data_IF_715695517272
#
_entry.id   IF_715695517272
#
_cell.length_a   1.000
_cell.length_b   1.000
_cell.length_c   1.000
_cell.angle_alpha   90.00
_cell.angle_beta   90.00
_cell.angle_gamma   90.00
#
_symmetry.space_group_name_H-M   'P 1'
#
loop_
_entity.id
_entity.type
_entity.pdbx_description
1 polymer ?
#
# COMPACT_ATOMS: atom_id res chain seq x y z
N UNK A 1 -2.12 -33.32 25.04
CA UNK A 1 -1.72 -32.42 24.97
C UNK A 1 -1.81 -31.57 23.17
N UNK A 2 -2.54 -30.80 23.04
CA UNK A 2 -2.65 -30.23 21.35
C UNK A 2 -1.49 -29.70 21.35
N UNK A 3 -0.87 -29.36 20.10
CA UNK A 3 0.47 -29.39 19.57
C UNK A 3 0.19 -27.76 19.46
N UNK A 4 1.36 -26.97 20.07
CA UNK A 4 1.21 -25.61 19.78
C UNK A 4 1.13 -25.49 18.41
N UNK A 5 0.44 -24.41 17.97
CA UNK A 5 0.04 -24.44 16.47
C UNK A 5 1.41 -23.54 15.97
N UNK A 6 1.52 -22.15 16.98
CA UNK A 6 2.93 -21.34 16.63
C UNK A 6 4.06 -21.40 17.41
N UNK A 7 4.36 -22.56 17.65
CA UNK A 7 5.87 -22.69 19.23
C UNK A 7 6.76 -22.21 18.28
N UNK A 8 7.54 -22.50 17.21
CA UNK A 8 8.21 -21.79 16.66
C UNK A 8 8.22 -20.45 16.03
N UNK A 9 6.93 -19.89 15.62
CA UNK A 9 7.38 -18.79 15.47
C UNK A 9 7.46 -17.73 16.55
N UNK A 10 7.04 -18.16 17.62
CA UNK A 10 6.91 -17.63 19.24
C UNK A 10 8.04 -17.11 19.87
N UNK A 11 8.73 -18.76 19.32
CA UNK A 11 10.54 -18.99 20.01
C UNK A 11 11.23 -17.87 18.68
N UNK A 12 10.76 -17.64 17.71
CA UNK A 12 11.76 -16.92 16.99
C UNK A 12 11.43 -15.67 17.16
N UNK A 13 10.05 -15.32 17.34
CA UNK A 13 9.91 -13.66 17.84
C UNK A 13 10.84 -13.20 19.13
N UNK A 14 10.73 -14.23 20.21
CA UNK A 14 11.26 -13.62 21.14
C UNK A 14 12.99 -13.37 20.88
N UNK A 15 13.77 -14.45 19.91
CA UNK A 15 15.06 -13.75 19.29
C UNK A 15 15.08 -12.41 18.65
N UNK A 16 13.83 -12.51 18.03
CA UNK A 16 14.16 -11.25 17.70
C UNK A 16 14.25 -10.17 18.20
N UNK A 17 12.76 -10.16 18.62
CA UNK A 17 12.36 -9.22 20.03
C UNK A 17 14.82 -8.61 21.04
N UNK A 18 14.93 -9.00 20.74
CA UNK A 18 15.73 -9.71 21.25
C UNK A 18 17.47 -9.15 20.83
N UNK A 19 17.14 -8.82 18.92
CA UNK A 19 18.11 -8.22 18.39
C UNK A 19 17.62 -7.25 17.45
N UNK A 20 16.50 -7.22 17.29
CA UNK A 20 16.07 -6.28 16.21
C UNK A 20 14.79 -5.05 16.99
N UNK A 21 15.00 -4.24 17.15
CA UNK A 21 13.75 -3.26 17.94
C UNK A 21 12.26 -3.62 17.64
N UNK A 22 11.48 -4.21 18.73
CA UNK A 22 10.06 -4.67 18.48
C UNK A 22 10.53 -6.06 17.74
N UNK A 23 11.53 -6.82 17.67
CA UNK A 23 11.32 -7.92 16.81
C UNK A 23 10.95 -7.82 15.33
N UNK A 24 11.23 -7.13 14.46
CA UNK A 24 10.54 -6.38 13.17
C UNK A 24 11.18 -5.36 12.42
N UNK A 25 11.21 -5.40 11.45
CA UNK A 25 12.11 -4.28 10.46
C UNK A 25 11.07 -3.05 9.81
N UNK A 26 9.77 -3.29 10.12
CA UNK A 26 8.61 -2.88 9.80
C UNK A 26 7.46 -2.72 11.38
N UNK A 27 6.82 -1.57 11.78
CA UNK A 27 6.15 -1.86 13.22
C UNK A 27 5.06 -2.93 13.02
N UNK A 28 4.05 -2.47 11.85
CA UNK A 28 3.02 -3.30 11.42
C UNK A 28 3.15 -5.06 11.08
N UNK A 29 4.18 -5.37 11.12
CA UNK A 29 4.78 -6.60 11.14
C UNK A 29 4.31 -6.93 12.94
N UNK A 30 4.26 -6.32 14.17
CA UNK A 30 4.66 -6.84 15.19
C UNK A 30 3.47 -7.41 15.69
N UNK A 31 2.16 -7.49 15.50
CA UNK A 31 0.33 -7.57 15.45
C UNK A 31 0.49 -6.84 16.81
N UNK A 32 0.88 -5.67 16.74
CA UNK A 32 0.33 -4.70 18.10
C UNK A 32 -0.69 -4.19 17.60
N UNK A 33 -1.27 -4.26 16.66
CA UNK A 33 -3.20 -3.81 16.42
C UNK A 33 -3.90 -4.97 16.81
N UNK A 34 -3.13 -6.32 16.17
CA UNK A 34 -3.96 -7.22 16.66
C UNK A 34 -3.66 -8.36 17.91
N UNK A 35 -2.97 -8.11 18.89
CA UNK A 35 -1.90 -8.78 19.52
C UNK A 35 -1.27 -10.20 19.37
N UNK A 36 -1.09 -10.82 19.93
CA UNK A 36 -0.72 -12.36 19.56
C UNK A 36 1.12 -11.68 19.28
N UNK A 37 1.33 -13.10 19.18
CA UNK A 37 3.05 -13.31 18.04
C UNK A 37 2.54 -13.48 16.65
N UNK A 38 3.27 -12.29 15.61
CA UNK A 38 3.54 -12.69 14.15
C UNK A 38 4.14 -13.84 14.03
N UNK A 39 3.69 -14.65 13.01
CA UNK A 39 3.96 -15.64 12.25
C UNK A 39 5.75 -15.59 11.29
N UNK A 40 6.18 -16.46 11.40
CA UNK A 40 7.29 -16.20 10.75
C UNK A 40 7.66 -17.32 9.41
N UNK A 41 7.46 -16.64 8.19
CA UNK A 41 7.90 -17.31 6.91
C UNK A 41 8.75 -17.57 6.73
N UNK A 42 8.27 -19.34 6.09
CA UNK A 42 9.66 -20.02 5.90
C UNK A 42 10.12 -19.99 3.93
N UNK A 43 8.64 -19.91 3.26
CA UNK A 43 8.64 -19.65 1.75
C UNK A 43 7.39 -18.93 1.50
N UNK A 44 6.87 -18.56 0.46
CA UNK A 44 5.83 -18.38 -0.36
C UNK A 44 6.03 -18.90 -1.95
N UNK A 45 4.67 -19.21 -2.62
CA UNK A 45 4.59 -19.90 -4.13
C UNK A 45 3.26 -19.49 -3.95
N UNK A 46 2.89 -18.85 -4.68
CA UNK A 46 1.42 -18.72 -5.86
C UNK A 46 0.74 -18.28 -4.95
N UNK A 47 -0.29 -17.99 -4.62
CA UNK A 47 -1.35 -17.29 -3.69
C UNK A 47 -1.09 -17.91 -2.08
N UNK A 48 0.17 -18.81 -1.86
CA UNK A 48 0.51 -19.11 -0.45
C UNK A 48 1.41 -18.86 0.49
N UNK A 49 1.37 -18.44 1.56
CA UNK A 49 2.42 -18.41 2.70
C UNK A 49 2.78 -20.24 3.55
N UNK A 50 3.80 -20.15 3.97
CA UNK A 50 4.32 -21.36 4.58
C UNK A 50 4.88 -21.05 5.45
N UNK A 51 4.77 -21.31 6.95
CA UNK A 51 5.35 -20.66 7.62
C UNK A 51 6.54 -21.56 8.55
N UNK A 52 7.11 -21.09 9.77
CA UNK A 52 8.27 -21.79 10.30
C UNK A 52 7.71 -23.04 11.40
N UNK A 53 6.22 -22.93 11.69
CA UNK A 53 5.34 -23.85 12.02
C UNK A 53 4.82 -24.86 10.83
N UNK A 54 5.11 -24.80 9.75
CA UNK A 54 4.82 -25.95 8.45
C UNK A 54 2.97 -25.21 8.48
N UNK A 55 2.65 -24.55 9.21
CA UNK A 55 0.78 -23.87 8.60
C UNK A 55 0.93 -23.52 7.34
N UNK A 56 0.30 -23.95 6.60
CA UNK A 56 0.15 -22.86 5.10
C UNK A 56 -1.29 -21.53 5.22
N UNK A 57 -1.54 -20.95 4.95
CA UNK A 57 -2.08 -19.42 4.43
C UNK A 57 -2.16 -19.03 3.15
N UNK A 58 -3.29 -18.88 2.72
CA UNK A 58 -3.51 -17.94 1.34
C UNK A 58 -3.62 -16.46 1.72
N UNK A 59 -2.85 -16.11 1.29
CA UNK A 59 -1.53 -14.68 1.68
C UNK A 59 -2.59 -13.67 1.02
N UNK A 60 -3.33 -12.50 1.28
CA UNK A 60 -3.95 -11.42 1.67
C UNK A 60 -3.29 -10.22 1.42
N UNK A 61 -2.08 -10.35 2.03
CA UNK A 61 -1.07 -9.14 2.33
C UNK A 61 -0.28 -9.30 1.24
N UNK A 62 0.38 -10.08 0.10
CA UNK A 62 0.73 -9.86 -0.56
C UNK A 62 2.01 -9.14 -1.19
N UNK A 63 3.06 -9.24 0.24
CA UNK A 63 4.03 -8.71 0.38
C UNK A 63 3.45 -6.63 0.73
N UNK A 64 2.44 -6.34 1.16
CA UNK A 64 2.03 -4.83 1.07
C UNK A 64 1.66 -4.48 -0.40
N UNK A 65 0.78 -5.39 -1.35
CA UNK A 65 0.77 -4.90 -2.53
C UNK A 65 1.87 -5.25 -3.73
N UNK A 66 3.01 -5.95 -3.18
CA UNK A 66 4.04 -5.82 -4.43
C UNK A 66 4.19 -7.16 -5.76
N UNK A 67 2.95 -8.13 -4.80
CA UNK A 67 3.48 -9.20 -5.21
C UNK A 67 2.05 -9.63 -6.37
N UNK A 68 1.77 -8.47 -7.53
CA UNK A 68 0.29 -8.86 -8.70
C UNK A 68 0.41 -10.64 -9.07
N UNK A 69 1.55 -11.17 -9.32
CA UNK A 69 1.26 -12.46 -9.81
C UNK A 69 1.42 -13.85 -8.58
N UNK A 70 1.68 -12.90 -6.95
CA UNK A 70 2.24 -13.72 -5.88
C UNK A 70 3.20 -14.27 -5.93
N UNK A 71 3.52 -14.95 -5.03
CA UNK A 71 4.95 -15.53 -4.23
C UNK A 71 5.61 -16.07 -5.37
N UNK A 72 6.77 -15.81 -5.51
CA UNK A 72 8.20 -16.69 -6.14
C UNK A 72 7.48 -16.80 -7.76
N UNK A 73 7.48 -15.67 -8.46
CA UNK A 73 6.25 -15.92 -9.48
C UNK A 73 8.30 -16.45 -10.82
N UNK A 74 7.74 -17.36 -11.25
CA UNK A 74 8.91 -18.19 -12.24
C UNK A 74 9.37 -16.96 -13.00
N UNK A 75 8.66 -15.71 -14.00
CA UNK A 75 9.72 -15.52 -14.82
C UNK A 75 10.46 -13.89 -13.92
N UNK A 76 10.29 -13.96 -12.74
CA UNK A 76 10.54 -12.61 -11.93
C UNK A 76 12.13 -13.46 -11.25
N UNK A 77 11.67 -14.68 -10.71
CA UNK A 77 12.75 -15.24 -9.99
C UNK A 77 13.88 -15.71 -10.95
N UNK A 78 13.41 -16.51 -12.34
CA UNK A 78 14.28 -16.51 -13.17
C UNK A 78 14.73 -15.67 -13.84
N UNK A 79 14.83 -14.32 -13.75
CA UNK A 79 15.56 -13.14 -14.49
C UNK A 79 16.75 -12.73 -13.09
N UNK A 80 16.17 -12.91 -11.88
CA UNK A 80 16.67 -12.31 -10.68
C UNK A 80 17.77 -13.03 -10.58
N UNK A 81 18.11 -14.49 -10.32
CA UNK A 81 18.89 -15.82 -11.11
C UNK A 81 19.91 -15.77 -12.40
N UNK A 82 19.66 -15.33 -13.02
CA UNK A 82 20.56 -15.07 -14.31
C UNK A 82 21.57 -13.45 -13.96
N UNK A 83 20.50 -12.35 -13.49
CA UNK A 83 21.16 -11.14 -13.60
C UNK A 83 22.13 -11.57 -12.07
N UNK A 84 22.17 -12.24 -11.31
CA UNK A 84 22.84 -12.75 -9.98
C UNK A 84 23.87 -13.39 -10.35
N UNK A 85 23.87 -14.19 -11.29
CA UNK A 85 25.46 -14.57 -11.64
C UNK A 85 26.47 -13.34 -12.98
N UNK A 86 25.91 -12.33 -13.33
CA UNK A 86 26.52 -11.36 -13.37
C UNK A 86 26.73 -10.03 -13.01
N UNK A 87 26.29 -9.89 -11.76
CA UNK A 87 26.53 -9.11 -10.80
C UNK A 87 25.30 -8.12 -9.86
N UNK A 88 25.35 -7.93 -9.31
CA UNK A 88 24.20 -7.67 -8.30
C UNK A 88 24.53 -6.08 -8.41
N UNK A 89 25.76 -5.16 -7.92
CA UNK A 89 25.69 -4.44 -8.20
C UNK A 89 27.18 -3.04 -8.80
N UNK A 90 27.28 -2.66 -9.81
CA UNK A 90 28.18 -1.84 -10.56
C UNK A 90 28.45 -0.80 -10.00
N UNK A 91 27.66 0.26 -9.59
CA UNK A 91 27.73 1.88 -9.58
C UNK A 91 28.02 2.74 -10.83
N UNK A 92 27.49 1.96 -11.71
CA UNK A 92 28.29 2.62 -13.38
C UNK A 92 26.47 2.18 -14.09
N UNK A 93 26.05 2.95 -14.87
CA UNK A 93 24.77 2.54 -15.53
C UNK A 93 24.88 1.78 -16.25
N UNK A 94 23.71 0.78 -17.02
CA UNK A 94 23.51 -0.25 -17.38
C UNK A 94 22.62 -0.29 -18.09
N UNK A 95 22.50 -1.23 -19.30
CA UNK A 95 21.00 -1.28 -20.15
C UNK A 95 19.74 -1.93 -19.51
N UNK A 96 20.02 -2.30 -18.79
CA UNK A 96 18.75 -3.02 -17.78
C UNK A 96 17.89 -1.44 -17.43
N UNK A 97 18.92 -0.39 -16.98
CA UNK A 97 17.73 0.45 -16.47
C UNK A 97 17.21 1.58 -17.72
N UNK A 98 17.55 1.73 -18.99
CA UNK A 98 16.99 2.08 -19.86
C UNK A 98 16.05 1.07 -20.34
N UNK A 99 16.13 -0.06 -20.47
CA UNK A 99 14.73 -0.93 -20.91
C UNK A 99 13.82 -1.31 -19.90
N UNK A 100 14.27 -1.05 -18.41
CA UNK A 100 12.82 -0.70 -17.69
C UNK A 100 12.53 0.58 -17.77
N UNK A 101 13.57 1.64 -17.93
CA UNK A 101 12.64 3.23 -18.28
C UNK A 101 12.09 3.34 -19.35
N UNK A 102 12.40 2.36 -20.43
CA UNK A 102 11.53 2.68 -21.81
C UNK A 102 10.06 1.94 -21.72
N UNK A 103 9.98 0.95 -21.03
CA UNK A 103 9.07 -0.11 -20.20
C UNK A 103 7.98 1.06 -19.77
N UNK A 104 8.57 1.49 -18.55
CA UNK A 104 7.80 2.19 -17.45
C UNK A 104 7.36 3.54 -18.34
N UNK A 105 7.87 4.17 -19.23
CA UNK A 105 7.31 5.63 -20.10
C UNK A 105 6.34 5.00 -20.89
N UNK A 106 6.44 3.74 -21.88
CA UNK A 106 5.70 3.27 -22.88
C UNK A 106 3.86 3.11 -21.60
N UNK A 107 4.48 2.34 -20.37
CA UNK A 107 3.07 1.96 -19.75
C UNK A 107 2.70 3.34 -19.25
N UNK A 108 3.06 4.29 -18.80
CA UNK A 108 2.49 5.26 -17.61
C UNK A 108 1.77 6.54 -18.53
N UNK A 109 0.89 6.96 -18.35
CA UNK A 109 0.65 7.90 -19.44
C UNK A 109 0.90 9.42 -18.94
N UNK A 110 1.08 10.65 -19.75
CA UNK A 110 1.90 11.89 -19.16
C UNK A 110 3.50 11.69 -18.90
N UNK A 111 3.84 10.28 -18.68
CA UNK A 111 5.19 10.35 -18.25
C UNK A 111 6.16 10.46 -19.55
N UNK A 112 7.19 11.28 -19.29
CA UNK A 112 8.48 11.46 -20.52
C UNK A 112 9.33 11.19 -20.08
N UNK A 113 10.00 10.87 -18.37
CA UNK A 113 10.96 10.62 -17.70
C UNK A 113 10.62 10.17 -16.69
N UNK A 114 11.27 9.40 -16.05
CA UNK A 114 11.67 8.07 -14.85
C UNK A 114 13.24 8.30 -14.23
N UNK A 115 13.24 8.22 -12.83
CA UNK A 115 14.06 8.09 -11.58
C UNK A 115 13.94 6.87 -11.11
N UNK A 116 14.67 5.81 -10.91
CA UNK A 116 14.63 4.56 -10.59
C UNK A 116 15.30 5.59 -8.76
N UNK A 117 14.99 4.60 -7.83
CA UNK A 117 15.19 4.81 -6.92
C UNK A 117 15.14 3.71 -5.85
N UNK A 118 15.90 3.52 -4.45
CA UNK A 118 15.65 2.21 -3.76
C UNK A 118 14.44 1.82 -3.49
N UNK A 119 13.13 3.20 -2.69
CA UNK A 119 11.72 2.40 -2.13
C UNK A 119 10.76 3.67 -2.55
N UNK A 120 9.88 3.61 -2.13
CA UNK A 120 8.47 4.59 -2.21
C UNK A 120 8.88 5.89 -1.21
N UNK A 121 9.75 5.50 -0.16
CA UNK A 121 10.18 6.67 0.48
C UNK A 121 10.40 7.51 0.04
N UNK A 122 12.19 7.13 -0.80
CA UNK A 122 12.78 7.70 -1.36
C UNK A 122 12.44 8.55 -2.79
N UNK A 123 11.12 8.06 -3.98
CA UNK A 123 10.26 8.75 -4.68
C UNK A 123 9.50 9.61 -4.19
N UNK A 124 8.73 9.08 -2.87
CA UNK A 124 7.99 10.62 -2.19
C UNK A 124 8.97 11.91 -2.04
N UNK A 125 9.69 11.30 -1.16
CA UNK A 125 10.77 12.12 -0.83
C UNK A 125 11.19 13.49 -2.07
N UNK A 126 11.58 12.82 -3.05
CA UNK A 126 12.47 13.04 -4.41
C UNK A 126 11.26 13.80 -5.03
N UNK A 127 10.16 13.30 -5.18
CA UNK A 127 9.11 14.06 -6.16
C UNK A 127 8.96 15.47 -5.09
N UNK A 128 8.61 15.46 -3.93
CA UNK A 128 8.57 17.03 -3.50
C UNK A 128 10.07 18.17 -3.36
N UNK A 129 10.58 17.38 -3.21
CA UNK A 129 11.95 18.24 -3.20
C UNK A 129 11.88 18.73 -4.95
N UNK A 130 11.98 18.11 -5.64
CA UNK A 130 11.48 18.29 -7.17
C UNK A 130 10.26 19.40 -7.30
N UNK A 131 9.47 18.95 -6.97
CA UNK A 131 8.03 20.16 -6.98
C UNK A 131 8.57 21.19 -6.46
N UNK A 132 9.10 21.10 -5.20
CA UNK A 132 9.54 22.56 -4.49
C UNK A 132 10.95 23.25 -5.33
N UNK A 133 11.80 22.58 -5.59
CA UNK A 133 12.63 23.10 -7.06
C UNK A 133 12.53 23.57 -7.91
N UNK A 134 11.39 22.91 -8.29
CA UNK A 134 10.63 23.71 -10.05
C UNK A 134 10.04 24.76 -9.52
N UNK A 135 9.03 24.62 -8.67
CA UNK A 135 8.07 26.13 -8.40
C UNK A 135 8.88 27.25 -7.52
N UNK A 136 9.98 26.72 -7.11
CA UNK A 136 10.55 27.60 -6.31
C UNK A 136 9.51 28.29 -5.19
N UNK A 137 8.44 26.83 -4.36
CA UNK A 137 7.77 27.48 -3.20
C UNK A 137 7.97 26.11 -2.36
N UNK A 138 7.82 26.23 -1.39
CA UNK A 138 8.37 25.85 0.17
C UNK A 138 7.03 24.29 0.85
N UNK A 139 5.80 25.00 0.65
CA UNK A 139 4.85 24.07 0.96
C UNK A 139 4.16 23.47 0.26
N UNK A 140 3.80 21.95 0.71
CA UNK A 140 2.44 21.03 -0.12
C UNK A 140 1.43 20.67 0.82
N UNK A 141 0.93 20.04 0.34
CA UNK A 141 -0.50 19.89 0.88
C UNK A 141 -0.38 18.04 0.47
N UNK A 142 -1.01 17.54 2.15
CA UNK A 142 -1.34 15.82 1.85
C UNK A 142 -2.06 15.68 2.29
N UNK A 143 -3.39 15.00 2.70
CA UNK A 143 -3.91 14.30 2.81
C UNK A 143 -4.05 13.09 4.51
N UNK A 144 -5.06 13.57 5.20
CA UNK A 144 -5.00 13.13 6.45
C UNK A 144 -5.39 12.02 6.45
N UNK A 145 -5.08 10.67 7.15
CA UNK A 145 -4.81 9.16 6.78
C UNK A 145 -4.14 8.94 5.68
N UNK A 146 -3.28 9.48 4.97
CA UNK A 146 -2.55 9.36 3.58
C UNK A 146 -1.00 8.91 4.32
N UNK A 147 -0.45 7.82 3.39
CA UNK A 147 0.63 7.75 3.86
C UNK A 147 1.73 8.22 2.54
N UNK A 148 2.58 8.58 2.79
CA UNK A 148 3.86 8.85 1.76
C UNK A 148 5.06 8.46 1.90
N UNK A 149 5.69 7.11 3.09
CA UNK A 149 6.96 6.79 3.15
C UNK A 149 6.98 7.71 4.38
N UNK A 150 8.48 7.22 4.70
CA UNK A 150 9.02 8.30 6.63
C UNK A 150 9.84 9.27 6.40
N UNK A 151 9.61 10.18 5.36
CA UNK A 151 10.81 10.73 5.57
C UNK A 151 10.25 12.14 6.32
N UNK A 152 10.94 12.92 7.12
CA UNK A 152 10.41 13.91 8.13
C UNK A 152 9.53 14.83 8.08
N UNK A 153 8.95 15.17 6.54
CA UNK A 153 8.18 16.02 6.10
C UNK A 153 6.81 15.26 5.64
N UNK A 154 6.92 13.97 6.12
CA UNK A 154 5.54 13.41 5.55
C UNK A 154 4.80 12.89 6.84
N UNK A 155 5.81 12.93 8.17
CA UNK A 155 5.26 12.19 9.40
C UNK A 155 4.45 13.43 10.56
N UNK A 156 3.25 13.81 9.41
CA UNK A 156 2.30 14.20 9.86
C UNK A 156 0.86 14.43 9.82
N UNK A 157 0.66 13.73 10.88
CA UNK A 157 -0.91 13.20 10.45
C UNK A 157 -1.15 11.98 9.60
N UNK A 158 -0.09 11.16 9.73
CA UNK A 158 0.33 10.19 8.97
C UNK A 158 -0.70 8.62 8.88
N UNK A 159 -0.56 7.82 7.84
CA UNK A 159 -1.61 6.68 7.51
C UNK A 159 -1.24 5.08 8.59
N UNK A 160 -1.57 4.18 7.72
CA UNK A 160 -1.68 2.91 8.75
C UNK A 160 -0.36 2.74 9.77
N UNK A 161 0.57 2.92 9.60
CA UNK A 161 1.86 2.78 10.19
C UNK A 161 1.63 3.48 11.62
N UNK A 162 1.53 4.83 11.57
CA UNK A 162 1.69 5.84 12.49
C UNK A 162 0.00 5.75 13.66
N UNK A 163 -1.11 5.56 12.93
CA UNK A 163 -2.48 5.56 13.50
C UNK A 163 -2.15 3.99 14.14
N UNK A 164 -1.54 2.68 13.58
CA UNK A 164 -1.91 1.70 14.09
C UNK A 164 -0.79 1.63 15.53
N UNK A 165 0.13 2.47 15.78
CA UNK A 165 1.14 3.03 16.76
C UNK A 165 0.09 3.97 17.76
N UNK A 166 -1.12 4.53 17.22
CA UNK A 166 -1.36 5.32 17.98
C UNK A 166 -0.83 6.63 18.31
N UNK A 167 0.30 7.24 17.37
CA UNK A 167 1.00 8.02 17.51
C UNK A 167 1.01 8.96 16.12
N UNK A 168 0.06 10.39 16.44
CA UNK A 168 -0.24 11.19 15.15
C UNK A 168 1.19 11.55 14.42
N UNK A 169 2.70 11.66 15.00
CA UNK A 169 3.71 12.53 14.72
C UNK A 169 4.83 11.44 15.57
N UNK A 170 5.73 11.65 15.14
CA UNK A 170 7.13 10.54 15.18
C UNK A 170 7.72 11.46 16.48
N UNK A 171 8.10 10.87 17.21
CA UNK A 171 9.30 11.85 18.04
C UNK A 171 10.98 11.31 16.99
N UNK A 172 11.66 12.53 17.35
CA UNK A 172 12.47 12.80 16.32
C UNK A 172 12.45 13.77 15.41
N UNK A 173 11.18 14.17 14.89
CA UNK A 173 10.98 15.03 14.15
C UNK A 173 11.23 16.34 14.75
N UNK A 174 12.01 16.90 13.85
CA UNK A 174 12.20 18.55 14.46
C UNK A 174 10.81 19.47 13.78
N UNK A 175 10.17 20.28 14.53
CA UNK A 175 9.06 21.03 13.74
C UNK A 175 9.26 21.96 12.66
N UNK A 176 10.74 22.47 12.61
CA UNK A 176 10.76 22.79 11.14
C UNK A 176 10.66 22.19 10.39
N UNK A 177 10.84 21.06 9.87
CA UNK A 177 10.84 19.83 8.87
C UNK A 177 9.02 19.75 8.31
N UNK A 178 8.34 19.49 9.29
CA UNK A 178 6.89 19.50 9.15
C UNK A 178 5.92 20.87 9.11
N UNK A 179 6.86 21.88 9.08
CA UNK A 179 6.45 23.04 9.49
C UNK A 179 5.31 24.07 8.01
N UNK A 180 6.65 23.41 6.55
CA UNK A 180 5.45 23.47 5.56
C UNK A 180 4.81 22.12 4.69
N UNK A 181 4.37 21.31 5.59
CA UNK A 181 3.31 20.56 5.25
C UNK A 181 2.03 20.58 6.10
N UNK A 182 0.80 21.06 4.80
CA UNK A 182 -0.02 21.12 5.10
C UNK A 182 -0.84 19.98 5.46
N UNK A 183 -2.23 19.86 5.93
CA UNK A 183 -3.12 18.81 5.91
C UNK A 183 -4.31 19.10 5.55
N UNK A 184 -4.64 18.56 4.56
CA UNK A 184 -6.61 18.50 4.01
C UNK A 184 -7.14 17.30 4.59
N UNK A 185 -8.70 17.14 4.59
CA UNK A 185 -9.19 15.95 4.56
C UNK A 185 -9.28 15.35 2.89
N UNK A 186 -8.84 13.75 2.90
CA UNK A 186 -9.35 13.05 1.87
C UNK A 186 -10.60 13.34 1.19
N UNK A 187 -10.69 13.57 0.29
CA UNK A 187 -12.09 13.44 -0.55
C UNK A 187 -12.64 15.14 -0.48
N UNK A 188 -11.93 16.00 0.49
CA UNK A 188 -12.75 17.22 0.28
C UNK A 188 -11.95 17.81 -0.26
N UNK A 189 -12.55 18.72 -1.53
CA UNK A 189 -12.12 20.05 -2.10
C UNK A 189 -11.56 21.19 -1.60
N UNK A 190 -13.08 21.56 -0.62
CA UNK A 190 -13.34 22.48 0.12
C UNK A 190 -11.73 22.91 1.17
N UNK A 191 -11.19 21.73 1.61
CA UNK A 191 -10.22 21.72 2.64
C UNK A 191 -8.76 22.37 1.68
N UNK A 192 -9.11 21.81 0.41
CA UNK A 192 -7.86 22.17 -0.02
C UNK A 192 -7.75 23.69 -0.69
N UNK A 193 -8.91 23.57 -1.10
CA UNK A 193 -8.88 24.99 -1.76
C UNK A 193 -8.94 26.20 -0.61
N UNK A 194 -9.28 26.51 1.01
CA UNK A 194 -9.04 27.15 1.84
C UNK A 194 -7.57 27.04 2.26
N UNK A 195 -6.89 25.98 1.86
CA UNK A 195 -5.47 26.22 2.32
C UNK A 195 -4.90 26.89 1.09
N UNK A 196 -5.21 27.09 -0.20
CA UNK A 196 -4.56 27.22 -1.32
C UNK A 196 -5.01 29.12 -1.30
N UNK A 197 -5.81 29.66 -0.42
CA UNK A 197 -7.09 30.92 -0.17
C UNK A 197 -5.99 31.33 0.50
N UNK A 198 -5.63 30.93 1.83
CA UNK A 198 -4.87 30.83 2.93
C UNK A 198 -3.05 30.97 2.33
N UNK A 199 -2.77 30.26 1.73
CA UNK A 199 -1.28 30.55 1.60
C UNK A 199 -0.84 30.53 -0.13
N UNK A 200 -1.33 31.47 -0.69
CA UNK A 200 -1.47 31.95 -1.53
C UNK A 200 0.01 31.83 -2.56
N UNK A 201 0.28 31.58 -3.37
CA UNK A 201 1.97 31.10 -4.25
C UNK A 201 2.88 30.61 -3.39
N UNK A 202 2.56 30.24 -2.20
CA UNK A 202 3.57 29.69 -1.26
C UNK A 202 3.27 27.56 -1.38
N UNK A 203 2.36 27.70 -2.21
CA UNK A 203 2.41 25.83 -2.02
C UNK A 203 3.10 25.45 -3.71
N UNK A 204 3.74 24.45 -3.32
CA UNK A 204 4.69 23.90 -4.59
C UNK A 204 3.62 22.67 -5.16
N UNK A 205 2.82 21.91 -3.87
CA UNK A 205 2.45 20.55 -4.46
C UNK A 205 1.83 20.23 -3.76
N UNK A 206 0.82 19.57 -4.34
CA UNK A 206 -0.45 18.72 -3.77
C UNK A 206 0.00 16.95 -3.81
N UNK A 207 -0.15 16.17 -2.84
CA UNK A 207 0.55 15.25 -2.80
C UNK A 207 -0.67 14.30 -2.41
N UNK A 208 -1.27 13.06 -3.09
CA UNK A 208 -2.39 12.20 -3.14
C UNK A 208 -2.11 10.64 -3.44
N UNK A 209 -2.18 9.80 -2.55
CA UNK A 209 -2.96 8.49 -2.80
C UNK A 209 -4.21 8.61 -3.81
N UNK A 210 -4.38 8.52 -5.00
CA UNK A 210 -5.17 8.27 -6.07
C UNK A 210 -6.71 7.40 -5.26
N UNK A 211 -6.13 6.32 -4.87
CA UNK A 211 -6.93 5.36 -3.36
C UNK A 211 -5.99 5.30 -2.54
N UNK A 212 -6.50 6.01 -1.39
CA UNK A 212 -5.99 5.77 -0.13
C UNK A 212 -5.63 4.26 0.23
N UNK A 213 -4.51 3.65 1.03
CA UNK A 213 -4.56 2.35 1.15
C UNK A 213 -4.01 1.82 2.35
N UNK A 214 -3.95 3.14 3.48
CA UNK A 214 -3.11 2.95 4.24
C UNK A 214 -3.86 3.80 5.36
N UNK A 215 -5.35 3.89 5.14
CA UNK A 215 -6.31 4.15 5.97
C UNK A 215 -7.57 2.83 5.71
N UNK A 216 -6.79 1.84 5.53
CA UNK A 216 -8.05 0.75 4.66
C UNK A 216 -8.31 1.00 2.95
N UNK A 217 -8.89 0.73 2.05
CA UNK A 217 -9.05 0.68 0.77
C UNK A 217 -10.17 1.88 0.45
N UNK A 218 -9.72 3.38 0.36
CA UNK A 218 -10.22 4.34 0.56
C UNK A 218 -10.55 4.96 -1.49
N UNK A 219 -11.66 5.12 -1.43
CA UNK A 219 -11.89 5.32 -3.25
C UNK A 219 -11.74 6.97 -3.20
N UNK A 220 -11.59 7.92 -4.19
CA UNK A 220 -11.60 8.89 -4.30
C UNK A 220 -12.94 9.20 -4.82
N UNK A 221 -13.52 10.13 -4.37
CA UNK A 221 -15.13 10.54 -4.45
C UNK A 221 -15.31 11.22 -5.62
N UNK A 222 -16.44 11.24 -6.22
CA UNK A 222 -16.64 11.84 -7.93
C UNK A 222 -16.36 12.98 -8.14
N UNK A 223 -15.25 13.00 -8.52
CA UNK A 223 -14.85 14.35 -9.43
C UNK A 223 -13.92 15.08 -8.44
N UNK A 224 -13.15 14.09 -7.06
CA UNK A 224 -12.35 14.45 -6.26
C UNK A 224 -10.78 14.91 -7.08
N UNK A 225 -10.45 14.01 -7.66
CA UNK A 225 -9.19 13.82 -7.99
C UNK A 225 -9.59 15.29 -9.22
N UNK A 226 -9.88 14.82 -10.36
CA UNK A 226 -10.62 16.11 -11.61
C UNK A 226 -10.14 17.76 -10.35
N UNK A 227 -10.87 18.10 -9.29
CA UNK A 227 -10.88 18.83 -8.45
C UNK A 227 -9.61 19.65 -8.25
N UNK A 228 -8.64 18.78 -7.35
CA UNK A 228 -7.22 18.96 -7.50
C UNK A 228 -6.54 18.72 -8.54
N UNK A 229 -6.63 18.44 -9.70
CA UNK A 229 -6.15 18.64 -10.71
C UNK A 229 -6.33 20.64 -11.45
N UNK A 230 -8.22 20.51 -11.11
CA UNK A 230 -8.13 21.84 -10.99
C UNK A 230 -7.48 23.12 -10.38
N UNK A 231 -7.60 22.69 -9.19
CA UNK A 231 -6.94 23.77 -7.87
C UNK A 231 -5.48 23.81 -8.20
N UNK A 232 -4.66 22.57 -8.52
CA UNK A 232 -3.14 22.72 -8.88
C UNK A 232 -2.80 23.79 -9.57
N UNK A 233 -3.78 23.63 -11.16
CA UNK A 233 -3.95 24.39 -12.47
C UNK A 233 -3.88 26.15 -11.96
N UNK A 234 -5.07 26.16 -11.24
CA UNK A 234 -5.35 27.41 -11.37
C UNK A 234 -4.13 28.08 -9.97
N UNK A 235 -3.79 27.36 -9.26
CA UNK A 235 -2.52 27.81 -8.40
C UNK A 235 -0.86 28.06 -8.72
N UNK A 236 -0.71 27.09 -9.99
CA UNK A 236 0.36 26.77 -10.80
C UNK A 236 1.11 25.99 -9.83
N UNK A 237 0.52 24.96 -8.88
CA UNK A 237 0.96 24.06 -7.86
C UNK A 237 1.17 22.59 -8.55
N UNK A 238 1.93 21.63 -8.01
CA UNK A 238 2.17 20.71 -9.25
C UNK A 238 1.06 19.34 -8.29
N UNK A 239 0.24 18.73 -9.18
CA UNK A 239 -0.29 17.46 -8.85
C UNK A 239 0.64 16.45 -8.87
N UNK A 240 0.79 15.63 -7.40
CA UNK A 240 1.91 14.64 -7.47
C UNK A 240 0.55 13.64 -7.29
N UNK A 241 0.68 12.19 -8.06
CA UNK A 241 -0.31 11.18 -7.59
C UNK A 241 0.67 9.90 -7.01
N UNK A 242 0.95 9.73 -5.38
CA UNK A 242 1.49 8.53 -4.85
C UNK A 242 0.73 7.22 -5.54
N UNK A 243 1.47 6.78 -6.51
CA UNK A 243 1.09 5.35 -7.28
C UNK A 243 1.77 4.03 -6.56
N UNK A 244 2.36 4.63 -5.14
CA UNK A 244 3.47 3.38 -4.55
C UNK A 244 2.72 2.49 -4.65
N UNK A 245 1.12 2.34 -4.59
CA UNK A 245 -0.06 1.05 -4.06
C UNK A 245 -0.78 1.13 -5.54
N UNK A 246 -0.91 2.39 -6.19
CA UNK A 246 -2.03 1.91 -7.40
C UNK A 246 -1.54 1.54 -8.31
N UNK A 247 -0.31 2.30 -8.63
CA UNK A 247 0.44 1.91 -9.82
C UNK A 247 1.01 0.21 -10.61
N UNK A 248 0.62 0.03 -11.61
CA UNK A 248 0.46 -1.21 -12.15
C UNK A 248 -0.49 -2.22 -11.12
N UNK A 249 -1.25 -1.37 -10.39
CA UNK A 249 -1.94 -2.44 -9.40
C UNK A 249 -3.64 -2.37 -10.41
N UNK A 250 -4.21 -0.92 -10.58
CA UNK A 250 -5.58 -0.36 -11.02
C UNK A 250 -5.48 -0.69 -12.51
N UNK A 251 -4.63 -0.14 -13.10
CA UNK A 251 -4.31 -0.49 -14.59
C UNK A 251 -2.86 -0.53 -14.76
N UNK A 252 -2.75 -0.60 -16.30
CA UNK A 252 -1.49 -0.55 -16.84
C UNK A 252 -0.71 0.22 -16.71
N UNK A 253 -0.97 1.90 -16.41
CA UNK A 253 -1.06 2.75 -16.16
C UNK A 253 -0.95 3.36 -15.34
N UNK A 254 -1.71 2.76 -14.31
CA UNK A 254 -1.86 3.26 -13.10
C UNK A 254 -3.27 3.63 -12.71
N UNK A 255 -3.22 4.88 -11.81
CA UNK A 255 -4.45 5.59 -10.96
C UNK A 255 -4.91 6.51 -12.59
N UNK A 256 -3.51 7.15 -13.07
CA UNK A 256 -3.81 8.18 -14.21
C UNK A 256 -4.73 7.56 -14.94
N UNK A 257 -4.47 6.17 -15.57
CA UNK A 257 -5.05 5.75 -16.69
C UNK A 257 -6.45 5.29 -15.93
N UNK A 258 -6.45 4.54 -15.00
CA UNK A 258 -7.68 4.61 -14.31
C UNK A 258 -9.09 5.51 -14.13
N UNK A 259 -8.62 6.29 -13.58
CA UNK A 259 -9.42 7.73 -13.39
C UNK A 259 -9.29 8.60 -14.40
N UNK A 260 -8.47 9.00 -15.45
CA UNK A 260 -8.34 9.42 -16.64
C UNK A 260 -8.08 11.21 -15.87
N UNK A 261 -7.16 10.91 -14.91
CA UNK A 261 -6.78 12.33 -14.71
C UNK A 261 -5.26 12.27 -14.59
N UNK A 262 -4.69 13.28 -15.45
CA UNK A 262 -3.47 13.88 -15.40
C UNK A 262 -2.84 14.49 -14.03
N UNK A 263 -1.36 13.79 -13.99
CA UNK A 263 -0.75 14.19 -12.62
C UNK A 263 0.83 14.55 -13.38
N UNK A 264 1.43 15.78 -12.20
CA UNK A 264 2.64 16.44 -13.03
C UNK A 264 3.81 15.86 -12.59
N UNK A 265 3.43 14.87 -11.60
CA UNK A 265 4.66 14.21 -11.07
C UNK A 265 3.44 12.65 -10.99
N UNK A 266 4.74 11.49 -10.86
CA UNK A 266 3.88 10.22 -9.89
C UNK A 266 5.36 9.96 -9.72
N UNK A 267 4.70 8.85 -8.25
CA UNK A 267 5.66 8.03 -7.54
C UNK A 267 5.43 6.46 -7.67
N UNK A 268 6.20 5.62 -7.37
CA UNK A 268 6.07 3.99 -7.74
C UNK A 268 6.59 3.56 -7.00
N UNK A 269 6.68 2.30 -6.78
CA UNK A 269 6.93 1.10 -5.89
C UNK A 269 6.68 -0.13 -6.04
N UNK A 270 6.43 -0.95 -5.02
CA UNK A 270 6.02 -2.29 -4.82
C UNK A 270 6.02 -3.08 -6.16
N UNK A 271 4.53 -3.21 -6.73
CA UNK A 271 4.98 -4.05 -8.10
C UNK A 271 5.90 -3.29 -8.73
N UNK A 272 6.50 -2.53 -9.70
CA UNK A 272 8.14 -2.08 -10.14
C UNK A 272 8.36 -2.94 -9.80
N UNK A 273 9.04 -3.64 -8.65
CA UNK A 273 10.31 -4.07 -8.10
C UNK A 273 9.99 -5.57 -7.97
N UNK A 274 8.61 -6.21 -8.02
CA UNK A 274 7.87 -7.33 -7.88
C UNK A 274 8.56 -7.92 -6.73
N UNK A 275 8.65 -7.32 -5.39
CA UNK A 275 9.15 -7.77 -4.33
C UNK A 275 10.76 -7.13 -4.20
N UNK A 276 11.52 -6.82 -4.85
CA UNK A 276 12.73 -6.22 -4.95
C UNK A 276 12.71 -4.39 -4.11
N UNK A 277 13.64 -3.96 -3.47
CA UNK A 277 13.78 -3.12 -3.37
C UNK A 277 14.33 -1.94 -4.34
N UNK A 278 12.48 -1.41 -4.93
CA UNK A 278 12.70 -0.45 -5.86
C UNK A 278 11.59 0.89 -5.61
N UNK A 279 11.56 1.55 -6.03
CA UNK A 279 10.55 3.01 -6.49
C UNK A 279 11.04 3.90 -7.60
N UNK A 280 10.11 4.71 -8.03
CA UNK A 280 10.47 5.67 -9.13
C UNK A 280 9.76 6.81 -9.25
N UNK A 281 10.17 8.10 -9.53
CA UNK A 281 9.34 9.29 -9.70
C UNK A 281 9.40 9.22 -11.54
N UNK A 282 8.58 9.85 -11.51
CA UNK A 282 8.42 9.99 -13.09
C UNK A 282 7.54 11.53 -13.25
N UNK A 283 7.70 11.94 -14.60
CA UNK A 283 6.77 13.09 -15.00
C UNK A 283 7.42 13.54 -16.69
N UNK A 284 6.92 14.59 -16.72
CA UNK A 284 6.97 15.50 -17.74
C UNK A 284 8.19 15.96 -17.67
N UNK A 285 8.81 15.96 -18.84
CA UNK A 285 10.44 16.33 -19.21
C UNK A 285 10.89 17.59 -18.76
N UNK A 286 10.08 18.84 -18.53
CA UNK A 286 10.50 20.11 -18.59
C UNK A 286 10.44 19.88 -17.27
N UNK A 287 9.62 19.49 -16.02
CA UNK A 287 9.98 19.07 -15.02
C UNK A 287 11.34 17.95 -14.19
N UNK A 288 11.37 16.68 -14.90
CA UNK A 288 11.81 16.10 -14.49
C UNK A 288 13.77 16.22 -14.63
N UNK A 289 13.92 17.11 -16.29
CA UNK A 289 15.09 18.00 -16.26
C UNK A 289 15.66 19.12 -15.23
N UNK A 290 15.20 19.37 -13.87
CA UNK A 290 15.63 19.80 -13.02
C UNK A 290 16.15 18.90 -12.03
N UNK A 291 16.28 17.66 -12.43
CA UNK A 291 17.15 16.99 -11.56
C UNK A 291 18.68 17.05 -12.01
N UNK A 292 19.45 16.74 -11.02
CA UNK A 292 20.79 17.16 -11.33
C UNK A 292 21.09 15.78 -12.22
N UNK A 293 22.18 15.94 -13.01
CA UNK A 293 23.14 16.44 -13.16
C UNK A 293 22.37 17.52 -14.47
N UNK A 294 20.82 17.83 -14.92
CA UNK A 294 20.98 18.68 -16.03
C UNK A 294 20.58 19.89 -15.05
N UNK A 295 19.57 19.85 -14.21
CA UNK A 295 19.29 20.63 -13.08
C UNK A 295 19.94 20.85 -11.85
N UNK A 296 19.24 21.59 -10.92
CA UNK A 296 19.77 22.08 -9.61
C UNK A 296 19.61 20.96 -8.08
N UNK A 297 18.65 20.50 -8.63
CA UNK A 297 17.94 19.56 -7.50
C UNK A 297 18.73 18.37 -7.39
N UNK A 298 19.20 18.23 -6.27
CA UNK A 298 20.18 16.88 -5.59
C UNK A 298 19.13 15.63 -5.70
N UNK A 299 19.44 14.33 -6.68
CA UNK A 299 19.05 13.19 -6.08
C UNK A 299 19.98 11.97 -6.18
N UNK A 300 20.41 10.93 -5.65
CA UNK A 300 21.43 10.09 -5.64
C UNK A 300 20.79 8.94 -5.13
N UNK A 301 21.77 7.86 -4.91
CA UNK A 301 21.17 6.68 -4.57
C UNK A 301 22.45 5.17 -4.78
N UNK A 302 23.58 5.16 -4.37
CA UNK A 302 24.47 3.95 -4.68
C UNK A 302 23.78 2.85 -5.34
N UNK A 303 22.46 2.04 -4.54
CA UNK A 303 21.97 1.23 -5.30
C UNK A 303 20.65 1.18 -5.85
N UNK A 304 20.06 2.88 -6.70
CA UNK A 304 19.35 2.99 -7.21
C UNK A 304 19.66 2.80 -8.80
N UNK A 305 18.92 1.91 -9.48
CA UNK A 305 19.44 1.22 -10.95
C UNK A 305 20.08 0.26 -10.59
N UNK A 306 19.96 -0.42 -9.67
CA UNK A 306 20.68 -2.02 -9.26
C UNK A 306 20.38 -3.14 -10.37
N UNK A 307 20.98 -3.82 -10.77
CA UNK A 307 20.58 -4.80 -11.96
C UNK A 307 19.23 -5.81 -11.32
N UNK A 308 19.50 -6.12 -10.20
CA UNK A 308 18.38 -7.13 -9.91
C UNK A 308 16.93 -6.94 -9.91
N UNK A 309 16.85 -5.83 -9.17
CA UNK A 309 15.52 -4.74 -8.84
C UNK A 309 15.57 -4.43 -11.00
N UNK A 310 16.29 -4.14 -11.32
CA UNK A 310 16.00 -3.63 -12.94
C UNK A 310 15.51 -5.00 -13.40
N UNK A 311 16.37 -5.97 -13.38
CA UNK A 311 15.61 -7.04 -14.27
C UNK A 311 14.46 -7.65 -13.59
N UNK A 312 14.31 -7.89 -12.48
CA UNK A 312 12.71 -8.38 -11.80
C UNK A 312 11.55 -7.62 -12.16
N UNK A 313 11.98 -6.06 -12.75
CA UNK A 313 11.03 -5.01 -12.88
C UNK A 313 10.88 -5.23 -14.36
N UNK A 314 12.01 -4.99 -15.13
CA UNK A 314 11.48 -5.83 -16.92
C UNK A 314 10.62 -6.57 -16.97
N UNK A 315 11.18 -7.75 -16.20
CA UNK A 315 10.16 -9.22 -16.29
C UNK A 315 8.28 -8.99 -15.82
N UNK A 316 8.18 -8.17 -14.55
CA UNK A 316 7.11 -7.65 -14.27
C UNK A 316 6.47 -6.56 -15.70
N UNK A 317 6.87 -6.00 -16.30
CA UNK A 317 6.21 -5.04 -16.87
C UNK A 317 6.08 -5.60 -18.23
N UNK A 318 6.98 -6.43 -18.83
CA UNK A 318 6.46 -7.22 -19.75
C UNK A 318 5.83 -8.35 -19.95
N UNK A 319 5.58 -9.24 -18.82
CA UNK A 319 3.90 -9.96 -17.87
C UNK A 319 3.10 -9.05 -18.38
N UNK A 320 3.09 -7.83 -17.10
CA UNK A 320 1.86 -6.90 -17.50
C UNK A 320 1.07 -6.52 -18.77
N UNK A 321 2.07 -5.97 -20.05
CA UNK A 321 1.91 -5.81 -20.73
C UNK A 321 1.53 -6.90 -22.11
N UNK A 322 2.27 -7.89 -22.04
CA UNK A 322 1.59 -8.90 -22.70
C UNK A 322 -0.16 -9.50 -22.05
N UNK A 323 -0.44 -9.30 -20.94
CA UNK A 323 -1.48 -10.05 -20.66
C UNK A 323 -2.68 -8.90 -20.40
N UNK A 324 -3.69 -8.67 -21.77
CA UNK A 324 -4.35 -7.92 -21.77
C UNK A 324 -5.86 -7.99 -21.22
N UNK A 325 -5.66 -9.45 -20.18
CA UNK A 325 -7.28 -9.65 -19.54
C UNK A 325 -6.72 -9.56 -18.07
N UNK A 326 -5.03 -9.16 -17.44
CA UNK A 326 -5.01 -9.63 -16.38
C UNK A 326 -5.79 -8.36 -15.66
N UNK A 327 -6.06 -7.66 -15.65
CA UNK A 327 -6.97 -6.77 -14.86
C UNK A 327 -8.43 -7.03 -14.59
N UNK A 328 -9.01 -7.05 -15.83
CA UNK A 328 -10.25 -7.89 -15.84
C UNK A 328 -10.41 -9.28 -14.91
N UNK A 329 -9.21 -9.96 -14.84
CA UNK A 329 -9.23 -10.94 -13.96
C UNK A 329 -9.04 -10.79 -12.57
N UNK A 330 -7.91 -10.30 -12.58
CA UNK A 330 -8.07 -9.54 -10.89
C UNK A 330 -9.48 -9.09 -10.19
N UNK A 331 -9.89 -8.23 -11.31
CA UNK A 331 -10.86 -7.54 -11.16
C UNK A 331 -12.26 -8.46 -10.81
N UNK A 332 -12.27 -9.36 -11.07
CA UNK A 332 -13.56 -10.22 -11.21
C UNK A 332 -13.42 -10.96 -10.00
N UNK A 333 -11.98 -11.59 -9.36
CA UNK A 333 -11.77 -11.84 -8.21
C UNK A 333 -12.33 -11.50 -7.09
N UNK A 334 -11.91 -10.05 -7.00
CA UNK A 334 -11.95 -9.03 -6.18
C UNK A 334 -13.85 -8.79 -6.03
N UNK A 335 -14.43 -8.71 -7.13
CA UNK A 335 -16.13 -8.64 -6.97
C UNK A 335 -16.48 -10.17 -6.20
N UNK A 336 -15.83 -11.04 -6.93
CA UNK A 336 -16.81 -12.32 -6.32
C UNK A 336 -16.62 -12.27 -4.87
N UNK A 337 -15.07 -12.10 -4.19
CA UNK A 337 -15.17 -11.88 -2.87
C UNK A 337 -15.73 -11.53 -2.07
N UNK A 338 -15.92 -9.80 -2.87
CA UNK A 338 -16.55 -9.10 -1.93
C UNK A 338 -18.51 -9.18 -1.79
N UNK A 339 -18.61 -9.63 -2.92
CA UNK A 339 -19.53 -10.17 -2.99
C UNK A 339 -20.55 -11.39 -2.06
N UNK A 340 -19.54 -12.10 -2.10
CA UNK A 340 -19.83 -13.79 -1.44
C UNK A 340 -19.36 -12.94 0.42
N UNK A 341 -18.41 -12.24 0.32
CA UNK A 341 -18.28 -11.71 1.87
C UNK A 341 -19.17 -10.85 2.58
N UNK A 342 -20.10 -10.11 1.38
CA UNK A 342 -21.36 -9.25 1.91
C UNK A 342 -22.99 -10.22 2.25
N UNK A 343 -22.75 -10.96 1.07
CA UNK A 343 -23.67 -12.24 1.72
C UNK A 343 -23.32 -12.75 3.16
N UNK A 344 -22.41 -13.32 3.24
CA UNK A 344 -22.25 -13.99 4.83
C UNK A 344 -22.91 -12.75 5.58
N UNK A 345 -21.68 -11.75 5.76
CA UNK A 345 -22.30 -10.52 6.59
C UNK A 345 -23.78 -10.05 6.68
N UNK A 346 -24.59 -10.30 5.72
CA UNK A 346 -25.87 -9.75 5.49
C UNK A 346 -26.96 -11.01 6.20
N UNK A 347 -26.04 -12.50 5.88
CA UNK A 347 -26.54 -13.55 7.07
C UNK A 347 -26.84 -13.79 7.94
N UNK A 348 -25.58 -13.02 8.31
CA UNK A 348 -25.23 -13.49 10.17
C UNK A 348 -25.63 -11.92 10.51
N UNK A 349 -26.42 -10.57 9.80
CA UNK A 349 -26.48 -9.41 10.57
C UNK A 349 -25.52 -9.36 11.18
N UNK A 350 -24.16 -8.81 10.63
CA UNK A 350 -22.86 -8.50 11.07
C UNK A 350 -22.53 -6.76 10.63
N UNK A 351 -22.81 -6.13 10.97
CA UNK A 351 -22.67 -4.72 10.33
C UNK A 351 -21.50 -4.50 9.93
N UNK A 352 -20.94 -3.88 8.41
CA UNK A 352 -20.02 -3.74 8.33
C UNK A 352 -19.83 -3.14 6.87
N UNK A 353 -19.04 -2.42 6.85
CA UNK A 353 -19.02 -1.42 4.72
C UNK A 353 -17.49 -2.54 4.63
N UNK A 354 -17.60 -2.72 3.36
CA UNK A 354 -16.86 -3.45 2.69
C UNK A 354 -15.82 -2.28 1.40
N UNK A 355 -14.98 -1.72 1.21
CA UNK A 355 -14.45 -0.79 0.10
C UNK A 355 -13.82 -1.51 -0.75
N UNK A 356 -13.93 -1.94 -1.83
CA UNK A 356 -12.99 -2.21 -2.68
C UNK A 356 -12.43 -1.40 -4.14
N UNK A 357 -11.46 -1.63 -4.82
CA UNK A 357 -11.43 -0.56 -5.76
C UNK A 357 -9.96 -1.61 -6.63
N UNK A 358 -10.33 -2.43 -7.96
CA UNK A 358 -9.36 -3.00 -8.50
C UNK A 358 -9.23 -4.34 -8.05
N UNK A 359 -7.80 -4.29 -7.37
CA UNK A 359 -7.30 -5.79 -6.64
C UNK A 359 -6.99 -5.31 -5.12
N UNK A 360 -8.06 -3.89 -4.80
CA UNK A 360 -7.68 -3.68 -3.32
C UNK A 360 -8.77 -4.00 -2.65
N UNK A 361 -8.88 -4.36 -1.57
CA UNK A 361 -10.06 -4.25 -0.37
C UNK A 361 -9.85 -4.22 0.91
N UNK A 362 -11.17 -3.68 1.48
CA UNK A 362 -10.88 -3.48 3.16
C UNK A 362 -12.41 -4.07 3.89
N UNK A 363 -12.34 -4.36 5.31
CA UNK A 363 -13.36 -4.53 5.78
C UNK A 363 -13.39 -3.55 7.35
N UNK A 364 -14.35 -2.71 7.28
CA UNK A 364 -14.64 -1.74 8.47
C UNK A 364 -16.07 -2.39 8.62
N UNK A 365 -15.63 -2.71 10.45
CA UNK A 365 -16.91 -3.46 11.04
C UNK A 365 -17.46 -2.26 11.85
N UNK A 366 -18.79 -2.69 11.88
CA UNK A 366 -19.45 -1.50 12.61
C UNK A 366 -19.50 -0.02 12.18
N UNK A 367 -19.49 -0.38 10.67
CA UNK A 367 -19.30 1.22 9.87
C UNK A 367 -20.27 1.51 9.05
N UNK A 368 -21.07 2.53 8.79
CA UNK A 368 -22.06 2.84 7.72
C UNK A 368 -21.26 2.23 6.37
N UNK A 369 -20.44 4.13 6.20
CA UNK A 369 -19.99 3.97 5.13
C UNK A 369 -18.58 4.54 6.08
N UNK A 370 -17.60 4.49 4.90
CA UNK A 370 -15.86 5.12 5.11
C UNK A 370 -15.14 5.49 3.64
N UNK A 371 -15.12 7.22 3.77
CA UNK A 371 -14.82 7.63 2.99
C UNK A 371 -13.45 8.42 2.88
N UNK A 372 -13.12 8.80 4.66
CA UNK A 372 -12.21 9.13 4.96
C UNK A 372 -11.66 8.70 6.18
N UNK A 373 -10.58 9.21 6.72
CA UNK A 373 -9.99 8.60 8.20
C UNK A 373 -10.77 8.82 9.03
N UNK A 374 -11.35 9.81 9.21
CA UNK A 374 -12.34 9.77 10.30
C UNK A 374 -13.19 8.53 10.20
N UNK A 375 -14.09 8.64 9.46
CA UNK A 375 -14.73 7.53 9.06
C UNK A 375 -14.27 6.12 9.12
N UNK A 376 -13.03 5.75 8.82
CA UNK A 376 -12.26 4.62 9.03
C UNK A 376 -12.31 4.47 10.34
N UNK A 377 -11.57 5.42 11.04
CA UNK A 377 -11.08 4.97 12.67
C UNK A 377 -12.59 4.89 13.41
N UNK A 378 -13.67 5.57 13.02
CA UNK A 378 -15.07 4.89 13.13
C UNK A 378 -15.07 3.36 13.66
N UNK A 379 -14.63 2.25 12.97
CA UNK A 379 -14.55 0.86 13.00
C UNK A 379 -14.17 0.25 14.27
N UNK A 380 -14.81 -0.58 14.83
CA UNK A 380 -14.65 -1.71 15.78
C UNK A 380 -13.39 -2.50 15.28
N UNK A 381 -12.54 -2.14 16.15
CA UNK A 381 -10.62 -3.00 16.00
C UNK A 381 -11.07 -4.15 17.11
N UNK A 382 -11.78 -4.19 17.90
CA UNK A 382 -12.44 -5.04 18.80
C UNK A 382 -12.49 -6.26 17.57
N UNK A 383 -13.79 -6.25 17.41
CA UNK A 383 -14.11 -7.19 15.89
C UNK A 383 -13.18 -7.32 15.03
N UNK A 384 -12.30 -6.56 14.38
CA UNK A 384 -11.41 -6.72 13.42
C UNK A 384 -10.41 -8.06 14.20
N UNK A 385 -9.55 -7.32 15.43
CA UNK A 385 -9.24 -8.50 16.13
C UNK A 385 -9.16 -9.74 16.30
N UNK A 386 -10.66 -10.11 16.51
CA UNK A 386 -11.31 -11.36 17.27
C UNK A 386 -11.58 -12.05 15.54
N UNK A 387 -12.08 -11.17 14.38
CA UNK A 387 -11.59 -12.17 12.68
C UNK A 387 -10.60 -12.03 12.26
N UNK A 388 -9.65 -10.89 12.73
CA UNK A 388 -8.15 -11.76 11.90
C UNK A 388 -7.65 -12.90 12.39
N UNK A 389 -7.92 -13.28 13.82
CA UNK A 389 -7.34 -14.55 14.64
C UNK A 389 -8.15 -15.92 14.06
N UNK A 390 -9.04 -15.49 14.00
CA UNK A 390 -10.01 -16.32 13.62
C UNK A 390 -9.42 -16.70 11.76
N UNK A 391 -9.72 -16.11 11.11
CA UNK A 391 -9.12 -16.22 9.75
C UNK A 391 -7.87 -16.79 9.68
N UNK A 392 -6.69 -16.39 10.75
CA UNK A 392 -5.60 -17.04 10.85
C UNK A 392 -5.37 -18.27 11.36
N UNK A 393 -6.59 -18.49 12.11
CA UNK A 393 -6.53 -20.17 12.28
C UNK A 393 -7.01 -20.85 11.04
N UNK A 394 -8.21 -20.57 10.46
CA UNK A 394 -8.42 -20.93 9.23
C UNK A 394 -7.32 -20.90 8.14
N UNK A 395 -6.37 -20.67 8.34
CA UNK A 395 -5.11 -20.93 7.37
C UNK A 395 -5.46 -19.47 6.14
N UNK A 396 -5.77 -18.49 6.82
CA UNK A 396 -6.25 -17.64 5.73
C UNK A 396 -4.87 -16.17 6.37
N UNK A 397 -4.27 -15.75 5.73
CA UNK A 397 -3.67 -14.45 6.40
C UNK A 397 -3.92 -12.90 5.96
N UNK A 398 -4.05 -12.15 6.43
CA UNK A 398 -5.16 -11.01 6.30
C UNK A 398 -3.59 -9.82 6.95
N UNK A 399 -3.95 -8.65 6.48
CA UNK A 399 -3.00 -7.85 7.26
C UNK A 399 -3.15 -7.48 8.92
N UNK A 400 -2.17 -7.46 9.65
CA UNK A 400 -2.83 -7.06 11.07
C UNK A 400 -3.04 -5.93 11.58
N UNK A 401 -3.84 -5.01 10.96
CA UNK A 401 -4.03 -4.11 11.06
C UNK A 401 -5.68 -3.48 10.41
N UNK A 402 -6.17 -3.12 10.88
CA UNK A 402 -8.30 -2.76 10.36
C UNK A 402 -7.52 -2.18 9.33
N UNK A 403 -6.83 -0.70 9.10
CA UNK A 403 -6.48 0.10 8.73
C UNK A 403 -5.40 0.14 6.87
N UNK A 404 -4.91 -1.33 6.78
CA UNK A 404 -4.62 -1.94 5.76
C UNK A 404 -5.32 -2.65 5.02
N UNK A 405 -5.14 -2.49 3.74
CA UNK A 405 -5.76 -3.27 2.35
C UNK A 405 -5.31 -4.70 2.23
N UNK A 406 -6.37 -5.04 1.80
CA UNK A 406 -5.95 -7.04 1.29
C UNK A 406 -5.75 -6.47 0.01
N UNK A 407 -5.04 -7.24 -0.50
CA UNK A 407 -4.34 -7.72 -1.91
C UNK A 407 -4.84 -8.71 -2.47
N UNK A 408 -5.17 -8.81 -3.64
CA UNK A 408 -5.29 -9.76 -3.99
C UNK A 408 -4.12 -9.99 -5.38
N UNK A 409 -4.05 -11.27 -5.71
CA UNK A 409 -3.09 -11.90 -6.46
C UNK A 409 -3.59 -11.98 -7.66
N UNK A 410 -3.23 -12.55 -8.54
CA UNK A 410 -3.79 -13.25 -10.32
C UNK A 410 -3.51 -14.71 -9.69
N UNK A 411 -2.69 -15.18 -8.84
CA UNK A 411 -2.37 -16.47 -8.57
C UNK A 411 -3.42 -16.79 -8.04
N UNK A 412 -4.35 -16.24 -7.03
CA UNK A 412 -5.60 -16.79 -6.25
C UNK A 412 -6.82 -18.00 -7.32
N UNK A 413 -6.81 -18.53 -6.81
CA UNK A 413 -7.93 -18.93 -7.44
C UNK A 413 -9.50 -19.28 -7.19
N UNK A 414 -10.12 -19.93 -7.67
CA UNK A 414 -11.99 -19.47 -7.54
C UNK A 414 -11.67 -20.59 -6.40
N UNK A 415 -11.20 -21.31 -5.78
CA UNK A 415 -11.26 -22.45 -4.94
C UNK A 415 -10.83 -21.41 -3.17
N UNK A 416 -9.65 -21.01 -3.82
CA UNK A 416 -9.20 -19.59 -2.88
C UNK A 416 -10.10 -19.21 -2.29
N UNK A 417 -10.60 -18.41 -3.12
CA UNK A 417 -11.69 -17.18 -3.07
C UNK A 417 -12.99 -18.02 -1.76
N UNK A 418 -13.61 -19.20 -2.70
CA UNK A 418 -15.27 -19.96 -1.81
C UNK A 418 -13.98 -20.18 -0.66
N UNK A 419 -13.34 -20.59 -0.30
CA UNK A 419 -12.88 -21.18 1.25
C UNK A 419 -12.32 -19.95 1.76
N UNK A 420 -12.44 -18.65 1.62
CA UNK A 420 -11.76 -17.21 2.09
C UNK A 420 -13.32 -16.85 2.92
N UNK A 421 -14.20 -16.51 2.08
CA UNK A 421 -15.50 -16.56 2.02
C UNK A 421 -15.86 -18.07 3.09
N UNK A 422 -16.19 -19.24 2.99
CA UNK A 422 -16.84 -19.65 4.01
C UNK A 422 -15.45 -19.91 5.47
N UNK A 423 -14.38 -19.78 5.55
CA UNK A 423 -13.62 -19.36 6.44
C UNK A 423 -13.89 -18.12 6.83
N UNK A 424 -14.45 -17.18 6.53
CA UNK A 424 -15.42 -15.56 7.27
C UNK A 424 -16.63 -16.10 8.01
N UNK A 425 -17.65 -17.08 6.96
CA UNK A 425 -18.53 -17.64 7.92
C UNK A 425 -18.22 -18.11 8.93
N UNK A 426 -17.62 -19.22 8.87
CA UNK A 426 -17.48 -20.04 10.47
C UNK A 426 -16.97 -19.11 11.31
N UNK A 427 -16.24 -18.17 11.00
CA UNK A 427 -15.53 -16.97 12.10
C UNK A 427 -16.39 -16.85 12.64
N UNK A 428 -16.89 -15.79 11.73
CA UNK A 428 -18.23 -14.63 12.38
C UNK A 428 -19.35 -15.49 13.01
N UNK A 429 -19.45 -16.77 12.92
CA UNK A 429 -20.61 -17.60 13.53
C UNK A 429 -19.82 -18.03 14.97
N UNK A 430 -18.79 -18.60 15.09
CA UNK A 430 -18.31 -18.89 16.48
C UNK A 430 -17.97 -17.16 16.99
N UNK A 431 -17.91 -16.05 16.77
CA UNK A 431 -18.16 -14.67 17.34
C UNK A 431 -18.62 -14.51 17.92
N UNK A 432 -20.35 -14.61 17.40
CA UNK A 432 -21.35 -14.43 17.31
C UNK A 432 -22.02 -15.06 18.34
N UNK A 433 -22.14 -16.46 18.25
CA UNK A 433 -21.82 -17.45 19.35
C UNK A 433 -21.28 -17.08 21.09
N UNK A 434 -20.32 -16.83 20.63
CA UNK A 434 -19.56 -16.60 21.53
C UNK A 434 -20.08 -15.22 22.61
N UNK A 435 -20.31 -14.25 21.88
CA UNK A 435 -20.93 -12.88 22.68
C UNK A 435 -22.28 -13.43 23.13
N UNK A 436 -23.03 -13.86 22.52
CA UNK A 436 -24.36 -14.22 23.22
C UNK A 436 -23.96 -15.08 24.43
N UNK A 437 -23.42 -15.79 24.53
CA UNK A 437 -22.95 -16.79 25.91
C UNK A 437 -21.92 -15.84 26.92
N UNK A 438 -21.40 -14.86 26.38
CA UNK A 438 -21.05 -14.10 27.54
C UNK A 438 -22.30 -13.09 28.07
N UNK A 439 -22.71 -12.73 27.52
CA UNK A 439 -24.10 -11.80 27.83
C UNK A 439 -24.70 -12.86 28.68
N UNK A 440 -25.42 -14.38 28.50
CA UNK A 440 -26.21 -14.78 28.93
C UNK A 440 -25.76 -15.12 30.37
N UNK A 441 -24.06 -15.29 30.86
CA UNK A 441 -23.90 -15.45 31.75
C UNK A 441 -23.61 -14.52 32.49
N UNK A 442 -23.45 -12.92 31.55
CA UNK A 442 -23.42 -11.49 32.90
C UNK A 442 -25.31 -11.56 33.14
N UNK A 443 -26.55 -12.16 32.58
CA UNK A 443 -27.73 -11.70 32.74
C UNK A 443 -28.00 -12.80 34.27
N UNK A 444 -27.13 -13.60 34.79
CA UNK A 444 -27.65 -14.40 35.75
C UNK A 444 -26.58 -14.00 37.24
N UNK A 445 -25.57 -12.89 37.10
CA UNK A 445 -24.97 -12.65 38.08
C UNK A 445 -25.82 -10.88 38.69
N UNK A 446 -26.84 -10.82 38.66
CA UNK A 446 -27.75 -9.69 38.80
C UNK A 446 -28.91 -9.81 39.91
#
# INVERSE_FOLDING_TARGET
MKKDRYEISRRLFLKAEALIPGGVNSPVRAFNSVGGNPVFVKKGKGAYLYDADDNTYIDYVNSWGALLFGHAFFPVVGSIQQQALLGTSYGIPTEAEIELAKLFVDAVPHVEKVRFVNSGTEATMSAIRLARGFTGRNKIIKFIGCYHGHADSFLVAGGSGLSTLGIPDSAGVPEGAVADTLLADFNSLDSVALLFEQFPESIAAVIVEPVAGNMGCVAPSGGFLEGLRKLCSQYQALLIFDEVMTGFRLARGGAQEYFKVEADLVTFGKIVGSGLPVGAFAGKRHIMDQLAPLGPVYQAGTLSGNPLAMSAGIEMLKRINKDEALYRRIQHKTSYLEEGLKSVFEELQVQVCINSVGSMISLFFNSDVVTDYASAQGADAGIFRAFFHGMLEQGIYLPPSPFESWFLSDALTQEDLDYTIEAARTVLTGLIKNKIATESTLSWTR
#
